data_IF_253286236240
#
_entry.id   IF_253286236240
#
_cell.length_a   1.000
_cell.length_b   1.000
_cell.length_c   1.000
_cell.angle_alpha   90.00
_cell.angle_beta   90.00
_cell.angle_gamma   90.00
#
_symmetry.space_group_name_H-M   'P 1'
#
loop_
_entity.id
_entity.type
_entity.pdbx_description
1 polymer ?
#
# COMPACT_ATOMS: atom_id res chain seq x y z
N UNK A 1 -23.98 -17.81 -18.35
CA UNK A 1 -22.62 -17.13 -18.43
C UNK A 1 -22.01 -17.00 -17.08
N UNK A 2 -20.68 -18.13 -17.09
CA UNK A 2 -20.33 -18.13 -15.93
C UNK A 2 -19.35 -16.91 -15.09
N UNK A 3 -20.44 -16.21 -14.12
CA UNK A 3 -19.70 -14.61 -14.32
C UNK A 3 -18.18 -15.18 -13.21
N UNK A 4 -17.32 -15.70 -13.07
CA UNK A 4 -16.18 -15.77 -12.26
C UNK A 4 -15.09 -14.15 -12.96
N UNK A 5 -14.84 -13.47 -11.97
CA UNK A 5 -13.41 -12.64 -12.22
C UNK A 5 -12.57 -13.55 -12.57
N UNK A 6 -12.28 -13.66 -14.08
CA UNK A 6 -11.51 -15.08 -14.59
C UNK A 6 -9.80 -14.75 -13.50
N UNK A 7 -9.27 -15.00 -12.60
CA UNK A 7 -8.09 -15.31 -11.85
C UNK A 7 -7.57 -15.07 -13.17
N UNK A 8 -6.41 -14.60 -13.32
CA UNK A 8 -5.30 -14.27 -14.35
C UNK A 8 -5.60 -15.25 -15.22
N UNK A 9 -6.76 -14.52 -16.59
CA UNK A 9 -6.31 -15.52 -17.69
C UNK A 9 -5.06 -15.73 -18.38
N UNK A 10 -3.48 -16.48 -18.36
CA UNK A 10 -2.83 -16.85 -19.03
C UNK A 10 -2.50 -15.87 -20.17
N UNK A 11 -1.94 -14.86 -19.64
CA UNK A 11 -1.34 -14.04 -20.87
C UNK A 11 0.01 -15.38 -21.35
N UNK A 12 -0.18 -14.55 -22.76
CA UNK A 12 1.00 -15.52 -23.74
C UNK A 12 2.19 -15.01 -23.13
N UNK A 13 2.83 -16.08 -22.34
CA UNK A 13 4.33 -14.98 -22.26
C UNK A 13 5.00 -15.20 -23.23
N UNK A 14 5.53 -14.22 -23.25
CA UNK A 14 7.62 -14.44 -24.35
C UNK A 14 8.36 -15.27 -23.85
N UNK A 15 8.84 -15.99 -24.59
CA UNK A 15 9.75 -17.55 -24.78
C UNK A 15 10.84 -16.96 -23.38
N UNK A 16 11.29 -16.10 -23.32
CA UNK A 16 12.62 -15.86 -22.58
C UNK A 16 12.09 -16.31 -20.77
N UNK A 17 10.85 -16.09 -20.82
CA UNK A 17 9.92 -16.37 -19.37
C UNK A 17 10.33 -17.77 -18.82
N UNK A 18 10.05 -18.62 -20.48
CA UNK A 18 10.14 -20.26 -19.95
C UNK A 18 11.25 -20.35 -19.47
N UNK A 19 12.35 -19.89 -19.24
CA UNK A 19 13.79 -20.25 -18.70
C UNK A 19 13.79 -19.76 -17.33
N UNK A 20 13.82 -20.92 -16.19
CA UNK A 20 14.52 -20.67 -14.84
C UNK A 20 15.48 -19.86 -14.63
N UNK A 21 16.75 -20.27 -15.76
CA UNK A 21 17.73 -18.99 -15.74
C UNK A 21 16.99 -17.41 -15.55
N UNK A 22 16.36 -16.80 -16.35
CA UNK A 22 15.84 -15.21 -16.42
C UNK A 22 14.76 -15.01 -15.34
N UNK A 23 14.35 -15.73 -15.07
CA UNK A 23 13.45 -15.80 -13.30
C UNK A 23 14.75 -15.65 -12.09
N UNK A 24 15.89 -16.35 -12.20
CA UNK A 24 16.60 -16.10 -11.12
C UNK A 24 17.48 -14.86 -11.25
N UNK A 25 17.94 -14.48 -12.59
CA UNK A 25 18.74 -13.09 -13.14
C UNK A 25 17.87 -12.31 -12.67
N UNK A 26 16.12 -12.01 -12.86
CA UNK A 26 15.60 -11.14 -11.92
C UNK A 26 16.10 -10.95 -10.77
N UNK A 27 15.74 -12.10 -10.17
CA UNK A 27 15.70 -11.85 -8.58
C UNK A 27 17.33 -11.62 -8.12
N UNK A 28 18.63 -11.74 -9.07
CA UNK A 28 19.82 -11.27 -8.80
C UNK A 28 20.33 -10.02 -8.84
N UNK A 29 19.05 -9.33 -10.07
CA UNK A 29 19.13 -7.83 -10.51
C UNK A 29 18.35 -7.11 -9.68
N UNK A 30 17.16 -7.66 -9.58
CA UNK A 30 16.59 -6.71 -7.52
C UNK A 30 17.18 -7.17 -6.49
N UNK A 31 17.75 -7.39 -6.33
CA UNK A 31 18.47 -8.23 -4.97
C UNK A 31 19.90 -6.50 -5.41
N UNK A 32 20.53 -7.01 -6.34
CA UNK A 32 21.20 -6.21 -6.19
C UNK A 32 21.24 -4.32 -6.43
N UNK A 33 19.74 -4.24 -7.07
CA UNK A 33 19.51 -2.75 -6.99
C UNK A 33 18.80 -2.29 -5.53
N UNK A 34 18.60 -3.29 -5.14
CA UNK A 34 17.94 -3.13 -3.37
C UNK A 34 19.31 -2.69 -2.71
N UNK A 35 20.66 -3.32 -2.63
CA UNK A 35 21.68 -2.89 -2.17
C UNK A 35 22.36 -1.97 -2.19
N UNK A 36 22.17 -1.93 -3.53
CA UNK A 36 22.51 -0.39 -4.68
C UNK A 36 21.83 0.57 -3.90
N UNK A 37 20.50 1.01 -3.57
CA UNK A 37 19.62 2.30 -3.02
C UNK A 37 19.69 1.93 -1.35
N UNK A 38 20.09 1.04 -1.14
CA UNK A 38 19.98 0.93 0.71
C UNK A 38 21.72 1.45 1.19
N UNK A 39 22.73 0.61 0.69
CA UNK A 39 24.24 0.95 1.08
C UNK A 39 24.67 1.99 0.22
N UNK A 40 24.36 2.83 -0.89
CA UNK A 40 25.44 3.59 -1.90
C UNK A 40 24.12 5.10 -1.80
N UNK A 41 22.77 5.19 -1.43
CA UNK A 41 21.79 6.51 -1.57
C UNK A 41 21.80 7.31 -0.72
N UNK A 42 21.46 8.57 -0.44
CA UNK A 42 20.80 9.06 0.84
C UNK A 42 19.86 8.34 1.11
N UNK A 43 18.97 8.26 0.04
CA UNK A 43 17.18 8.13 0.69
C UNK A 43 16.74 9.55 0.35
N UNK A 44 15.68 9.64 0.88
CA UNK A 44 14.03 10.86 0.39
C UNK A 44 14.61 11.36 1.74
N UNK A 45 14.23 12.85 1.53
CA UNK A 45 14.13 13.58 3.21
C UNK A 45 13.84 12.65 3.77
N UNK A 46 12.37 11.78 4.09
CA UNK A 46 12.34 11.05 5.13
C UNK A 46 13.16 10.49 6.14
N UNK A 47 14.79 10.08 5.77
CA UNK A 47 15.65 9.80 6.29
C UNK A 47 15.87 10.51 7.06
N UNK A 48 15.87 12.18 7.08
CA UNK A 48 16.36 13.02 8.29
C UNK A 48 15.43 13.32 8.84
N UNK A 49 14.01 13.32 8.57
CA UNK A 49 12.71 12.86 9.57
C UNK A 49 13.01 11.40 10.27
N UNK A 50 13.45 10.44 10.31
CA UNK A 50 13.04 9.51 10.97
C UNK A 50 14.35 9.61 11.51
N UNK A 51 15.79 10.07 11.34
CA UNK A 51 16.79 10.20 12.39
C UNK A 51 16.33 11.35 13.43
N UNK A 52 15.76 12.56 13.05
CA UNK A 52 15.37 13.39 14.10
C UNK A 52 14.46 12.81 14.71
N UNK A 53 12.89 12.44 14.20
CA UNK A 53 12.48 11.68 15.46
C UNK A 53 12.85 10.48 16.18
N UNK A 54 13.69 9.78 16.19
CA UNK A 54 14.74 8.33 16.95
C UNK A 54 15.31 9.68 17.93
N UNK A 55 15.78 10.52 17.39
CA UNK A 55 16.46 11.43 18.46
C UNK A 55 15.44 11.99 19.69
N UNK A 56 14.56 12.12 19.22
CA UNK A 56 13.13 13.00 19.53
C UNK A 56 12.81 12.15 20.82
N UNK A 57 12.51 10.83 20.38
CA UNK A 57 12.02 9.49 21.43
C UNK A 57 13.36 9.00 22.19
N UNK A 58 14.23 9.13 21.87
CA UNK A 58 14.99 8.96 22.85
C UNK A 58 15.55 9.66 23.81
N UNK A 59 15.52 11.40 23.19
CA UNK A 59 16.04 12.62 24.10
C UNK A 59 15.16 12.89 25.21
N UNK A 60 13.59 12.67 24.91
CA UNK A 60 12.18 12.71 25.82
C UNK A 60 11.18 12.11 25.79
N UNK A 61 11.29 10.62 25.49
CA UNK A 61 10.74 9.32 25.82
C UNK A 61 9.91 9.68 24.65
N UNK A 62 8.49 8.11 24.17
CA UNK A 62 8.20 8.52 23.32
C UNK A 62 6.63 9.42 23.27
N UNK A 63 6.32 9.80 24.85
CA UNK A 63 5.13 10.64 24.97
C UNK A 63 5.92 12.24 24.73
N UNK A 64 7.15 12.15 25.37
CA UNK A 64 7.73 13.74 25.32
C UNK A 64 7.95 14.06 23.38
N UNK A 65 7.81 13.06 22.79
CA UNK A 65 8.39 13.25 21.43
C UNK A 65 6.67 13.52 20.61
N UNK A 66 5.66 12.98 20.91
CA UNK A 66 4.47 12.74 20.62
C UNK A 66 4.08 14.40 20.91
N UNK A 67 4.18 15.07 22.35
CA UNK A 67 4.23 16.22 22.56
C UNK A 67 4.25 17.30 21.89
N UNK A 68 6.04 17.16 21.70
CA UNK A 68 6.91 18.00 20.99
C UNK A 68 6.54 17.99 19.29
N UNK A 69 6.46 16.97 18.83
CA UNK A 69 5.79 17.44 17.41
C UNK A 69 4.29 16.88 16.89
N UNK A 70 3.44 17.79 16.70
CA UNK A 70 2.57 17.68 15.96
C UNK A 70 2.17 17.12 14.68
N UNK A 71 3.37 16.78 14.05
CA UNK A 71 3.42 15.67 12.94
C UNK A 71 3.76 14.24 13.40
N UNK A 72 4.31 14.13 14.46
CA UNK A 72 4.55 12.74 15.09
C UNK A 72 3.42 11.59 14.59
N UNK A 73 3.03 11.15 13.58
CA UNK A 73 1.96 10.42 13.48
C UNK A 73 1.66 8.82 13.29
N UNK A 74 3.29 8.73 13.81
CA UNK A 74 3.65 6.79 13.53
C UNK A 74 3.46 6.18 15.05
N UNK A 75 2.76 5.16 14.79
CA UNK A 75 2.57 3.99 15.52
C UNK A 75 3.89 3.88 16.96
N UNK A 76 3.15 3.69 17.91
CA UNK A 76 4.31 3.63 19.03
C UNK A 76 5.31 2.88 19.04
N UNK A 77 5.29 1.57 18.43
CA UNK A 77 6.45 0.42 18.21
C UNK A 77 7.32 0.81 17.05
N UNK A 78 6.63 1.36 16.54
CA UNK A 78 7.82 1.54 14.72
C UNK A 78 8.57 3.07 15.24
N UNK A 79 8.00 3.89 16.17
CA UNK A 79 8.89 4.93 16.62
C UNK A 79 9.55 4.78 17.76
N UNK A 80 9.65 3.75 18.85
CA UNK A 80 10.49 2.98 19.35
C UNK A 80 11.58 1.95 19.05
N UNK A 81 11.33 1.65 17.90
CA UNK A 81 12.40 0.72 16.93
C UNK A 81 13.06 1.41 15.84
N UNK A 82 13.05 3.18 15.76
CA UNK A 82 13.38 3.79 14.74
C UNK A 82 15.06 4.64 16.18
N UNK A 83 14.17 4.59 17.31
CA UNK A 83 15.39 5.05 18.44
C UNK A 83 16.25 3.86 18.87
N UNK A 84 15.45 2.77 18.91
CA UNK A 84 16.25 1.58 18.77
C UNK A 84 17.97 1.39 17.70
N UNK A 85 17.15 1.82 16.53
CA UNK A 85 17.78 1.04 15.50
C UNK A 85 18.85 2.44 15.12
N UNK A 86 18.43 3.70 15.63
CA UNK A 86 19.51 4.29 15.90
C UNK A 86 20.80 4.65 17.27
N UNK A 87 20.23 3.80 18.15
CA UNK A 87 21.48 3.62 19.10
C UNK A 87 22.41 2.11 18.46
N UNK A 88 21.67 1.56 17.78
CA UNK A 88 22.91 0.35 16.80
C UNK A 88 23.40 1.00 16.20
N UNK A 89 23.17 2.23 15.21
CA UNK A 89 23.97 3.08 14.32
C UNK A 89 24.93 3.78 15.38
N UNK A 90 24.59 4.51 16.44
CA UNK A 90 26.00 5.09 17.16
C UNK A 90 26.89 3.60 17.50
N UNK A 91 26.80 2.70 18.21
CA UNK A 91 27.32 1.17 18.31
C UNK A 91 28.25 1.02 17.32
N UNK A 92 27.45 0.62 16.34
CA UNK A 92 28.20 -0.07 15.35
C UNK A 92 29.00 0.68 14.10
N UNK A 93 28.83 2.02 14.26
CA UNK A 93 28.98 3.42 13.35
C UNK A 93 28.84 2.91 12.26
N UNK A 94 27.37 2.27 11.34
CA UNK A 94 26.57 2.27 10.62
C UNK A 94 25.93 3.20 10.23
N UNK A 95 26.08 4.07 9.49
CA UNK A 95 24.88 5.01 9.10
C UNK A 95 23.28 4.49 9.42
N UNK A 96 22.45 5.67 10.06
CA UNK A 96 21.48 5.60 10.54
C UNK A 96 20.65 4.58 9.30
N UNK A 97 20.13 5.72 7.75
CA UNK A 97 19.72 5.38 6.96
C UNK A 97 20.26 3.98 6.22
N UNK A 98 21.43 3.00 6.78
CA UNK A 98 21.40 1.85 6.28
C UNK A 98 20.41 1.18 7.03
N UNK A 99 21.19 1.13 8.19
CA UNK A 99 19.80 0.36 9.28
C UNK A 99 18.94 0.55 9.44
N UNK A 100 17.96 1.56 9.49
CA UNK A 100 16.55 1.85 8.82
C UNK A 100 16.34 1.29 7.53
N UNK A 101 16.91 1.26 6.61
CA UNK A 101 16.03 0.64 5.46
C UNK A 101 16.32 -1.03 4.94
N UNK A 102 17.76 -1.16 5.50
CA UNK A 102 17.72 -2.47 5.26
C UNK A 102 16.75 -3.53 5.62
N UNK A 103 16.18 -3.49 7.05
CA UNK A 103 15.03 -4.29 7.29
C UNK A 103 13.64 -4.07 6.37
N UNK A 104 13.32 -3.05 5.40
CA UNK A 104 11.91 -2.81 4.54
C UNK A 104 12.55 -3.60 3.15
N UNK A 105 13.76 -3.37 2.67
CA UNK A 105 14.46 -4.12 1.86
C UNK A 105 14.26 -5.37 1.72
N UNK A 106 14.38 -6.52 3.42
CA UNK A 106 14.03 -7.65 3.45
C UNK A 106 12.51 -8.13 3.43
N UNK A 107 11.51 -7.65 4.28
CA UNK A 107 10.52 -7.40 4.03
C UNK A 107 9.81 -7.58 2.78
N UNK A 108 10.51 -6.31 1.59
CA UNK A 108 9.88 -6.19 0.65
C UNK A 108 10.02 -7.87 -0.39
N UNK A 109 11.91 -8.60 -0.06
CA UNK A 109 11.82 -9.96 -0.78
C UNK A 109 10.54 -10.93 0.32
N UNK A 110 10.61 -10.35 1.42
CA UNK A 110 9.16 -11.30 2.08
C UNK A 110 7.71 -11.63 1.46
N UNK A 111 7.52 -10.27 1.07
CA UNK A 111 6.37 -9.74 -0.44
C UNK A 111 6.90 -10.51 -1.35
N UNK A 112 7.45 -10.40 -1.94
CA UNK A 112 7.99 -11.24 -3.55
C UNK A 112 7.62 -12.90 -2.86
N UNK A 113 7.89 -13.26 -1.92
CA UNK A 113 8.15 -15.05 -1.81
C UNK A 113 6.56 -15.22 -1.06
N UNK A 114 6.33 -14.38 -0.68
CA UNK A 114 4.33 -14.57 -0.11
C UNK A 114 3.50 -14.81 -1.09
N UNK A 115 3.68 -13.74 -2.43
CA UNK A 115 3.44 -13.36 -3.70
C UNK A 115 3.46 -14.98 -4.64
N UNK A 116 4.30 -15.06 -4.23
CA UNK A 116 5.16 -16.13 -5.01
C UNK A 116 4.04 -17.30 -4.53
N UNK A 117 3.95 -17.76 -3.49
CA UNK A 117 3.53 -18.62 -2.80
C UNK A 117 1.86 -18.49 -2.64
N UNK A 118 1.13 -17.52 -2.47
CA UNK A 118 -0.40 -17.14 -2.99
C UNK A 118 -0.53 -16.94 -4.42
N UNK A 119 0.26 -17.28 -5.58
CA UNK A 119 -0.43 -16.62 -6.80
C UNK A 119 -0.27 -18.33 -7.74
N UNK A 120 -1.33 -18.54 -8.07
CA UNK A 120 -1.69 -20.07 -8.99
C UNK A 120 -0.59 -20.38 -9.50
N UNK A 121 -0.29 -21.98 -9.25
CA UNK A 121 0.96 -22.88 -10.06
C UNK A 121 1.17 -22.85 -11.58
N UNK A 122 1.21 -21.65 -11.63
CA UNK A 122 1.32 -21.36 -13.60
C UNK A 122 2.23 -20.63 -13.91
N UNK A 123 2.44 -19.82 -15.20
CA UNK A 123 3.32 -19.06 -15.75
C UNK A 123 3.31 -17.57 -14.88
N UNK A 124 1.95 -17.46 -14.48
CA UNK A 124 1.96 -15.95 -14.16
C UNK A 124 2.48 -15.83 -13.25
N UNK A 125 3.14 -16.89 -12.12
CA UNK A 125 3.32 -16.79 -11.06
C UNK A 125 4.79 -16.50 -10.46
N UNK A 126 5.51 -16.71 -12.09
CA UNK A 126 7.05 -16.72 -12.21
C UNK A 126 7.28 -15.28 -12.32
N UNK A 127 6.13 -14.73 -13.39
CA UNK A 127 6.16 -13.44 -13.93
C UNK A 127 5.93 -12.19 -13.44
N UNK A 128 4.69 -12.12 -12.55
CA UNK A 128 4.11 -11.60 -11.46
C UNK A 128 5.09 -10.66 -10.42
N UNK A 129 5.51 -11.91 -10.37
CA UNK A 129 6.85 -12.18 -9.14
C UNK A 129 7.78 -11.30 -9.45
N UNK A 130 8.39 -11.78 -10.81
CA UNK A 130 9.53 -10.74 -11.44
C UNK A 130 9.50 -9.52 -11.38
N UNK A 131 7.77 -9.48 -12.01
CA UNK A 131 7.65 -7.80 -12.18
C UNK A 131 6.90 -7.18 -10.72
N UNK A 132 6.72 -7.53 -10.11
CA UNK A 132 6.84 -7.06 -8.44
C UNK A 132 8.10 -6.91 -8.34
N UNK A 133 9.32 -8.10 -8.53
CA UNK A 133 10.28 -7.51 -7.79
C UNK A 133 12.04 -6.82 -8.44
N UNK A 134 11.50 -6.47 -9.69
CA UNK A 134 11.64 -5.50 -10.61
C UNK A 134 11.39 -4.02 -10.41
N UNK A 135 9.86 -4.23 -10.19
CA UNK A 135 9.47 -2.72 -10.19
C UNK A 135 9.89 -1.75 -9.23
N UNK A 136 10.38 -1.10 -9.97
CA UNK A 136 10.87 0.40 -9.96
C UNK A 136 9.97 1.44 -8.55
N UNK A 137 8.77 1.01 -8.39
CA UNK A 137 8.52 1.25 -7.25
C UNK A 137 7.90 0.54 -5.54
N UNK A 138 8.30 -0.66 -6.00
CA UNK A 138 8.90 -1.73 -4.57
C UNK A 138 10.00 -1.35 -4.47
N UNK A 139 10.77 -0.91 -5.14
CA UNK A 139 12.60 -0.97 -5.34
C UNK A 139 12.75 0.41 -4.34
N UNK A 140 11.88 1.57 -4.82
CA UNK A 140 12.26 2.81 -4.66
C UNK A 140 11.18 3.35 -3.07
N UNK A 141 10.56 2.74 -2.76
CA UNK A 141 9.57 3.02 -1.07
C UNK A 141 10.32 1.43 -0.52
N UNK A 142 10.66 0.51 -0.51
CA UNK A 142 11.38 -0.57 0.31
C UNK A 142 13.03 -0.11 0.37
N UNK A 143 13.81 0.38 -0.47
CA UNK A 143 14.97 0.42 -0.59
C UNK A 143 15.61 1.74 -0.73
N UNK A 144 15.06 2.55 -1.43
CA UNK A 144 15.63 3.83 -1.64
C UNK A 144 15.06 5.29 -0.56
N UNK A 145 13.48 4.85 -0.81
CA UNK A 145 12.63 5.74 0.50
C UNK A 145 12.73 5.58 1.84
N UNK A 146 13.09 3.64 1.95
CA UNK A 146 13.06 3.62 3.45
C UNK A 146 11.67 3.38 4.00
N UNK A 147 11.04 3.40 3.36
CA UNK A 147 9.64 3.94 4.66
C UNK A 147 8.72 2.40 4.85
N UNK A 148 8.20 2.41 6.33
CA UNK A 148 7.36 1.62 6.54
C UNK A 148 6.62 0.72 5.85
N UNK A 149 6.17 1.16 4.78
CA UNK A 149 4.45 1.08 3.91
C UNK A 149 4.68 -0.46 3.43
N UNK A 150 6.01 -1.03 3.17
CA UNK A 150 5.87 -2.12 2.61
C UNK A 150 6.00 -2.93 3.62
N UNK A 151 6.42 -3.06 5.14
CA UNK A 151 5.77 -4.12 6.21
C UNK A 151 3.85 -4.00 6.43
N UNK A 152 3.40 -3.01 5.59
CA UNK A 152 2.11 -3.56 5.70
C UNK A 152 1.52 -4.44 4.73
N UNK A 153 2.11 -4.41 3.36
CA UNK A 153 2.02 -4.93 2.66
C UNK A 153 2.19 -6.68 2.87
N UNK A 154 3.35 -6.83 3.67
CA UNK A 154 3.65 -7.94 4.29
C UNK A 154 3.08 -8.83 5.22
N UNK A 155 2.68 -8.43 5.93
CA UNK A 155 1.70 -8.29 7.39
C UNK A 155 0.38 -9.10 6.62
N UNK A 156 0.03 -8.29 5.76
CA UNK A 156 -1.49 -8.42 4.61
C UNK A 156 -1.33 -9.47 3.74
N UNK A 157 -0.29 -9.80 3.22
CA UNK A 157 0.08 -11.43 2.44
C UNK A 157 0.58 -12.45 3.46
N UNK A 158 1.25 -11.63 4.69
CA UNK A 158 1.17 -13.25 5.78
C UNK A 158 -0.29 -13.55 6.37
N UNK A 159 -1.16 -12.76 6.70
CA UNK A 159 -2.38 -12.96 7.01
C UNK A 159 -2.94 -13.71 6.19
N UNK A 160 -2.96 -13.65 5.42
CA UNK A 160 -3.61 -14.58 3.88
C UNK A 160 -2.82 -15.43 3.82
N UNK A 161 -1.69 -16.11 3.97
CA UNK A 161 -0.82 -16.87 3.89
C UNK A 161 -0.74 -17.96 5.18
N UNK A 162 -0.97 -17.07 6.29
CA UNK A 162 -1.47 -18.15 7.48
C UNK A 162 -2.74 -18.62 7.66
N UNK A 163 -3.82 -18.04 6.88
CA UNK A 163 -4.85 -18.46 6.96
C UNK A 163 -5.29 -19.51 6.08
N UNK A 164 -4.53 -19.33 4.31
CA UNK A 164 -4.41 -20.90 4.12
C UNK A 164 -3.67 -21.98 4.31
N UNK A 165 -3.02 -21.83 5.33
CA UNK A 165 -1.88 -22.99 6.20
C UNK A 165 -3.23 -23.36 7.44
N UNK A 166 -4.28 -22.70 7.80
CA UNK A 166 -5.46 -23.12 9.01
C UNK A 166 -4.43 -22.29 10.42
N UNK A 167 -3.70 -21.58 10.34
CA UNK A 167 -3.17 -20.86 11.66
C UNK A 167 -3.88 -19.96 11.75
N UNK A 168 -5.15 -19.70 12.49
CA UNK A 168 -6.23 -18.83 12.41
C UNK A 168 -5.71 -17.74 13.57
N UNK A 169 -5.22 -17.98 14.57
CA UNK A 169 -4.27 -17.08 15.32
C UNK A 169 -3.10 -16.27 15.26
N UNK A 170 -2.24 -17.41 14.52
CA UNK A 170 -1.00 -16.90 13.71
C UNK A 170 -1.26 -15.52 12.99
N UNK A 171 -2.46 -15.90 11.97
CA UNK A 171 -3.33 -15.19 10.99
C UNK A 171 -3.17 -13.57 11.57
N UNK A 172 -4.13 -13.73 12.82
CA UNK A 172 -4.46 -12.81 13.10
C UNK A 172 -3.70 -11.84 13.87
N UNK A 173 -2.75 -12.30 14.31
CA UNK A 173 -1.68 -11.90 14.92
C UNK A 173 -0.32 -11.07 14.23
N UNK A 174 -0.45 -11.62 12.44
CA UNK A 174 -0.37 -11.15 11.35
C UNK A 174 -0.67 -9.47 11.64
N UNK A 175 -1.94 -9.88 10.87
CA UNK A 175 -3.09 -8.41 10.80
C UNK A 175 -2.59 -7.55 12.06
N UNK A 176 -2.78 -7.97 13.07
CA UNK A 176 -2.35 -7.37 14.36
C UNK A 176 -0.75 -6.46 13.99
N UNK A 177 -0.06 -7.05 14.22
CA UNK A 177 1.41 -6.60 13.59
C UNK A 177 1.72 -5.63 12.94
N UNK A 178 0.51 -5.78 11.04
CA UNK A 178 0.63 -4.51 10.51
C UNK A 178 0.00 -3.26 11.06
N UNK A 179 -0.58 -3.30 11.89
CA UNK A 179 -1.13 -2.18 12.70
C UNK A 179 0.26 -1.57 13.86
N UNK A 180 0.97 -1.98 14.01
CA UNK A 180 2.44 -1.62 14.50
C UNK A 180 3.26 -0.74 13.99
N UNK A 181 3.14 -1.12 12.41
CA UNK A 181 3.55 -0.10 11.40
C UNK A 181 3.00 1.32 10.94
N UNK A 182 1.86 0.61 10.74
CA UNK A 182 1.19 1.67 10.42
C UNK A 182 -0.71 1.36 10.14
N UNK A 183 -1.39 2.47 10.38
CA UNK A 183 -3.11 2.15 10.89
C UNK A 183 -3.50 2.20 9.37
N UNK A 184 -3.45 2.51 8.16
CA UNK A 184 -3.96 1.97 6.93
C UNK A 184 -4.23 0.06 6.29
N UNK A 185 -3.30 -0.87 7.10
CA UNK A 185 -3.00 -2.19 7.32
C UNK A 185 -4.99 -2.41 7.49
N UNK A 186 -5.72 -1.59 8.58
CA UNK A 186 -6.82 -1.51 8.78
C UNK A 186 -7.67 -1.99 8.04
N UNK A 187 -7.69 -0.93 6.78
CA UNK A 187 -8.54 -0.69 5.52
C UNK A 187 -8.66 -2.30 4.94
N UNK A 188 -7.71 -3.33 4.96
CA UNK A 188 -7.76 -4.56 4.22
C UNK A 188 -9.17 -5.44 5.07
N UNK A 189 -9.25 -4.87 6.41
CA UNK A 189 -9.89 -6.29 7.48
C UNK A 189 -11.09 -6.73 6.79
N UNK A 190 -11.96 -5.54 6.16
CA UNK A 190 -13.68 -6.19 5.63
C UNK A 190 -12.86 -7.04 4.63
N UNK A 191 -12.12 -7.36 3.87
CA UNK A 191 -11.79 -8.50 2.87
C UNK A 191 -11.41 -9.22 3.45
N UNK A 192 -10.38 -9.45 4.35
CA UNK A 192 -9.81 -10.16 4.93
C UNK A 192 -10.80 -11.06 5.77
N UNK A 193 -11.69 -10.84 6.49
CA UNK A 193 -13.07 -11.08 7.30
C UNK A 193 -13.54 -12.48 6.27
N UNK A 194 -13.55 -12.07 5.25
CA UNK A 194 -14.25 -13.33 4.43
C UNK A 194 -14.16 -14.57 4.35
N UNK A 195 -12.14 -14.82 4.42
CA UNK A 195 -11.87 -16.26 4.70
C UNK A 195 -12.39 -16.89 5.41
N UNK A 196 -13.03 -16.41 6.90
CA UNK A 196 -13.66 -16.99 7.73
C UNK A 196 -14.55 -17.30 7.84
N UNK A 197 -15.34 -18.45 7.27
CA UNK A 197 -17.35 -18.51 6.98
C UNK A 197 -17.72 -18.78 8.67
N UNK A 198 -16.85 -19.45 9.66
CA UNK A 198 -17.45 -19.24 10.83
C UNK A 198 -17.05 -18.17 12.08
N UNK A 199 -18.28 -18.04 12.55
CA UNK A 199 -18.57 -16.63 13.52
C UNK A 199 -17.37 -17.15 14.24
N UNK A 200 -17.27 -17.98 14.84
CA UNK A 200 -16.46 -18.84 16.06
C UNK A 200 -15.05 -18.61 15.38
N UNK A 201 -14.75 -18.79 14.47
CA UNK A 201 -12.70 -18.56 14.02
C UNK A 201 -12.95 -17.17 13.72
N UNK A 202 -13.64 -16.48 13.21
CA UNK A 202 -13.69 -14.93 12.94
C UNK A 202 -13.53 -14.20 14.12
N UNK A 203 -14.06 -14.43 15.29
CA UNK A 203 -13.84 -14.13 16.84
C UNK A 203 -12.25 -14.32 17.14
N UNK A 204 -12.11 -15.79 17.16
CA UNK A 204 -10.79 -16.00 17.26
C UNK A 204 -9.57 -15.00 16.38
N UNK A 205 -9.71 -15.01 14.93
CA UNK A 205 -8.68 -13.99 14.33
C UNK A 205 -8.58 -12.65 14.63
N UNK A 206 -9.93 -11.77 15.02
CA UNK A 206 -10.01 -10.72 15.66
C UNK A 206 -9.51 -10.47 16.88
N UNK A 207 -9.58 -11.49 17.97
CA UNK A 207 -9.24 -11.70 19.37
C UNK A 207 -7.89 -11.56 19.17
N UNK A 208 -7.12 -12.51 18.61
CA UNK A 208 -5.39 -12.48 18.42
C UNK A 208 -5.08 -10.94 17.99
N UNK A 209 -5.89 -10.92 16.50
CA UNK A 209 -5.55 -9.39 15.97
C UNK A 209 -5.44 -7.95 17.11
N UNK A 210 -6.85 -8.38 18.13
CA UNK A 210 -6.72 -6.71 18.79
C UNK A 210 -5.18 -7.00 19.84
N UNK A 211 -5.23 -8.38 20.52
CA UNK A 211 -4.53 -8.49 21.36
C UNK A 211 -2.43 -8.22 20.96
N UNK A 212 -2.44 -8.96 19.82
CA UNK A 212 -1.53 -8.04 19.34
C UNK A 212 -1.39 -6.77 18.40
N UNK A 213 -2.10 -5.99 18.41
CA UNK A 213 -2.40 -4.45 17.81
C UNK A 213 -1.91 -3.66 19.73
N UNK A 214 -3.13 -4.05 20.65
CA UNK A 214 -2.83 -3.30 21.54
C UNK A 214 -1.72 -3.63 22.34
N UNK A 215 -0.70 -4.44 21.99
CA UNK A 215 0.44 -5.07 22.79
C UNK A 215 1.74 -3.65 22.78
N UNK A 216 1.55 -3.11 21.73
CA UNK A 216 2.76 -2.09 21.84
C UNK A 216 1.91 -0.55 21.53
N UNK A 217 0.54 -0.12 22.00
CA UNK A 217 -0.26 0.49 22.08
C UNK A 217 -0.15 1.08 23.16
N UNK A 218 -0.53 -0.62 24.44
CA UNK A 218 -0.85 -0.12 25.69
C UNK A 218 -0.26 0.69 26.56
N UNK A 219 1.35 0.44 26.47
CA UNK A 219 1.69 1.23 26.77
C UNK A 219 1.79 2.60 27.34
N UNK A 220 1.60 3.15 25.62
CA UNK A 220 1.73 4.67 25.39
C UNK A 220 0.08 5.19 25.55
N UNK A 221 -0.50 4.25 25.66
CA UNK A 221 -2.18 4.44 25.72
C UNK A 221 -2.14 4.80 27.36
N UNK A 222 -1.57 4.41 28.31
CA UNK A 222 -1.64 4.07 29.48
C UNK A 222 -1.15 5.33 30.26
N UNK A 223 -0.03 5.66 29.37
CA UNK A 223 0.96 6.85 29.65
C UNK A 223 0.01 8.11 29.58
N UNK A 224 -0.15 8.59 28.30
CA UNK A 224 -1.57 10.01 27.82
C UNK A 224 -2.27 9.02 26.45
N UNK A 225 -3.27 8.83 26.74
CA UNK A 225 -4.23 8.11 25.24
C UNK A 225 -4.70 9.67 24.70
N UNK A 226 -4.57 10.81 24.67
CA UNK A 226 -5.15 11.68 24.65
C UNK A 226 -4.20 11.82 23.42
N UNK A 227 -2.97 12.26 23.62
CA UNK A 227 -2.07 12.33 22.49
C UNK A 227 -1.50 11.29 21.66
N UNK A 228 -1.76 10.13 21.79
CA UNK A 228 -1.65 9.41 21.10
C UNK A 228 -3.04 9.02 20.28
N UNK A 229 -4.53 9.49 20.62
CA UNK A 229 -5.63 9.58 19.99
C UNK A 229 -5.34 10.56 19.11
N UNK A 230 -4.66 11.66 19.57
CA UNK A 230 -4.67 13.15 18.10
C UNK A 230 -3.81 13.02 17.55
N UNK A 231 -2.70 12.28 17.32
CA UNK A 231 -1.18 12.50 16.90
C UNK A 231 -1.37 11.01 15.79
N UNK A 232 -1.76 9.49 16.48
CA UNK A 232 -1.92 8.71 15.72
C UNK A 232 -3.27 8.31 15.17
N UNK A 233 -4.47 7.99 15.53
CA UNK A 233 -5.38 7.52 15.35
C UNK A 233 -6.18 9.29 14.54
N UNK A 234 -6.10 9.90 15.07
CA UNK A 234 -6.20 11.32 14.08
C UNK A 234 -5.93 11.89 12.94
N UNK A 235 -4.62 10.96 12.69
CA UNK A 235 -3.93 11.70 11.01
C UNK A 235 -4.50 10.97 10.49
N UNK A 236 -4.90 12.05 9.40
CA UNK A 236 -5.82 11.54 7.58
C UNK A 236 -4.60 11.27 6.80
N UNK A 237 -3.31 11.85 7.10
CA UNK A 237 -2.68 11.91 5.46
C UNK A 237 -2.32 13.24 5.26
N UNK A 238 -1.61 13.61 4.28
CA UNK A 238 -1.55 14.95 3.85
C UNK A 238 -1.76 14.84 2.42
N UNK A 239 -2.75 16.10 2.00
CA UNK A 239 -2.69 16.69 0.33
C UNK A 239 -1.15 16.69 -0.16
N UNK A 240 -0.03 16.35 -0.70
CA UNK A 240 0.69 16.64 -1.04
C UNK A 240 0.60 17.33 -2.20
N UNK A 241 1.27 18.88 -2.19
CA UNK A 241 1.27 19.54 -3.17
C UNK A 241 3.02 20.16 -2.88
N UNK A 242 3.51 20.85 -4.37
CA UNK A 242 4.52 21.62 -4.39
C UNK A 242 4.41 22.76 -3.61
N UNK A 243 5.31 23.90 -4.06
CA UNK A 243 5.48 24.83 -3.27
C UNK A 243 4.82 25.88 -3.76
N UNK A 244 4.32 25.66 -5.20
CA UNK A 244 3.18 26.68 -5.56
C UNK A 244 1.72 25.71 -6.05
N UNK A 245 1.56 24.68 -4.97
CA UNK A 245 0.50 24.21 -4.49
C UNK A 245 -0.33 23.21 -6.06
N UNK A 246 0.95 22.85 -6.95
CA UNK A 246 0.17 21.84 -7.78
C UNK A 246 0.24 20.36 -7.18
N UNK A 247 -1.02 20.09 -7.25
CA UNK A 247 -1.81 18.71 -6.32
C UNK A 247 -0.22 17.40 -6.97
N UNK A 248 0.39 16.59 -5.91
CA UNK A 248 0.86 15.24 -6.58
C UNK A 248 -0.08 14.44 -6.84
N UNK A 249 -1.38 14.04 -6.66
CA UNK A 249 -2.09 12.87 -6.81
C UNK A 249 -3.63 13.36 -6.17
N UNK A 250 -4.41 12.39 -6.64
CA UNK A 250 -5.82 12.05 -6.61
C UNK A 250 -6.76 13.41 -7.27
N UNK A 251 -7.96 13.08 -7.34
CA UNK A 251 -8.85 13.55 -8.35
C UNK A 251 -8.96 15.22 -8.45
N UNK A 252 -8.29 16.30 -7.37
CA UNK A 252 -8.18 17.61 -7.64
C UNK A 252 -7.26 17.65 -9.13
N UNK A 253 -6.10 16.35 -8.82
CA UNK A 253 -5.60 16.95 -10.23
C UNK A 253 -5.99 16.29 -11.53
N UNK A 254 -7.44 15.79 -11.75
CA UNK A 254 -8.02 16.03 -12.54
C UNK A 254 -8.56 17.25 -13.05
N UNK A 255 -9.11 17.75 -11.88
CA UNK A 255 -9.83 19.08 -11.92
C UNK A 255 -8.94 20.39 -12.12
N UNK A 256 -8.12 20.46 -11.82
CA UNK A 256 -7.58 21.43 -11.54
C UNK A 256 -5.89 21.99 -12.22
N UNK A 257 -5.47 20.37 -12.47
CA UNK A 257 -4.23 20.82 -13.49
C UNK A 257 -4.53 20.78 -14.64
N UNK A 258 -5.31 20.55 -15.27
CA UNK A 258 -5.57 20.09 -17.03
C UNK A 258 -6.26 21.50 -17.98
N UNK A 259 -7.37 21.66 -17.40
CA UNK A 259 -8.20 22.56 -18.12
C UNK A 259 -8.58 24.06 -17.91
N UNK A 260 -8.62 24.33 -16.62
CA UNK A 260 -8.93 25.72 -16.22
C UNK A 260 -8.56 26.11 -15.04
N UNK A 261 -7.87 27.14 -15.05
CA UNK A 261 -6.84 27.62 -12.88
C UNK A 261 -8.25 27.73 -12.48
N UNK A 262 -7.96 27.41 -11.81
CA UNK A 262 -9.32 27.19 -10.11
C UNK A 262 -9.75 29.08 -9.87
N UNK A 263 -8.56 29.74 -10.36
CA UNK A 263 -8.75 31.10 -9.78
C UNK A 263 -9.98 31.87 -10.70
N UNK A 264 -10.51 31.34 -11.73
CA UNK A 264 -11.35 31.72 -12.67
C UNK A 264 -12.30 30.87 -12.80
N UNK A 265 -13.09 29.94 -11.44
CA UNK A 265 -14.20 29.05 -11.50
C UNK A 265 -14.76 30.20 -10.43
N UNK A 266 -16.75 30.71 -10.75
CA UNK A 266 -17.44 31.05 -9.57
C UNK A 266 -17.26 30.22 -8.64
N UNK A 267 -17.29 31.22 -7.39
CA UNK A 267 -17.28 30.73 -5.82
C UNK A 267 -18.33 29.66 -5.60
N UNK A 268 -19.35 29.92 -6.06
CA UNK A 268 -20.31 29.11 -6.04
C UNK A 268 -20.56 27.29 -6.46
N UNK A 269 -19.66 27.28 -7.43
CA UNK A 269 -18.93 26.17 -8.07
C UNK A 269 -18.09 25.28 -7.59
N UNK A 270 -16.81 26.44 -7.19
CA UNK A 270 -15.42 26.27 -6.53
C UNK A 270 -15.73 25.93 -4.81
N UNK A 271 -16.42 26.50 -4.09
CA UNK A 271 -17.08 25.83 -2.91
C UNK A 271 -17.30 24.43 -2.36
N UNK A 272 -18.66 24.03 -3.42
CA UNK A 272 -18.76 22.37 -3.24
C UNK A 272 -17.32 21.94 -3.79
N UNK A 273 -17.05 22.12 -4.76
CA UNK A 273 -16.01 21.03 -5.09
C UNK A 273 -14.77 20.75 -4.63
N UNK A 274 -14.42 22.29 -3.39
CA UNK A 274 -13.28 22.04 -2.50
C UNK A 274 -13.53 21.06 -1.43
N UNK A 275 -15.20 20.89 -1.26
CA UNK A 275 -15.80 20.62 0.27
C UNK A 275 -15.54 19.31 -0.24
N UNK A 276 -15.93 18.51 -1.01
CA UNK A 276 -15.76 17.03 -2.09
C UNK A 276 -14.39 16.77 -2.14
N UNK A 277 -13.29 17.22 -2.13
CA UNK A 277 -11.78 17.03 -2.49
C UNK A 277 -11.18 16.92 -1.00
N UNK A 278 -11.90 18.29 0.11
CA UNK A 278 -11.70 17.99 1.65
C UNK A 278 -12.11 16.20 2.20
N UNK A 279 -13.00 15.97 2.07
CA UNK A 279 -13.80 14.98 1.84
C UNK A 279 -12.99 13.38 0.95
N UNK A 280 -12.77 13.69 0.35
CA UNK A 280 -12.27 12.69 -0.37
C UNK A 280 -11.43 11.46 -0.23
N UNK A 281 -11.28 11.40 1.09
CA UNK A 281 -10.54 10.25 2.35
C UNK A 281 -11.70 9.46 2.88
N UNK A 282 -12.97 9.91 3.04
CA UNK A 282 -13.72 9.71 3.47
C UNK A 282 -14.84 8.44 2.32
N UNK A 283 -14.59 9.70 1.45
CA UNK A 283 -15.55 8.75 -0.32
C UNK A 283 -14.94 7.38 -0.27
N UNK A 284 -13.09 7.73 -0.43
CA UNK A 284 -12.44 6.60 -1.16
C UNK A 284 -12.38 5.28 0.45
N UNK A 285 -12.61 5.39 1.42
CA UNK A 285 -12.93 4.59 2.65
C UNK A 285 -14.27 4.22 2.33
N UNK A 286 -14.95 4.65 2.44
CA UNK A 286 -16.74 4.11 1.97
C UNK A 286 -16.65 3.47 0.64
N UNK A 287 -16.38 3.78 -0.43
CA UNK A 287 -16.08 3.33 -1.63
C UNK A 287 -15.44 1.77 -1.29
N UNK A 288 -14.33 1.46 -0.71
CA UNK A 288 -13.38 0.71 -0.56
C UNK A 288 -14.17 -0.44 0.37
N UNK A 289 -14.99 0.33 1.57
CA UNK A 289 -15.81 -0.88 2.18
C UNK A 289 -16.85 -1.22 1.32
N UNK A 290 -17.74 -0.44 0.89
CA UNK A 290 -18.53 -0.80 0.00
C UNK A 290 -18.14 -1.90 -0.77
N UNK A 291 -16.87 -1.80 -1.80
CA UNK A 291 -16.60 -3.06 -2.77
C UNK A 291 -15.96 -4.40 -1.97
N UNK A 292 -15.67 -4.23 -0.62
CA UNK A 292 -15.09 -5.53 0.08
C UNK A 292 -16.64 -5.89 0.46
N UNK A 293 -17.91 -5.18 0.84
CA UNK A 293 -18.78 -5.86 1.03
C UNK A 293 -19.62 -6.80 0.07
N UNK A 294 -19.99 -5.81 -1.44
CA UNK A 294 -20.06 -6.75 -2.68
C UNK A 294 -19.48 -7.53 -3.22
N UNK A 295 -18.14 -7.78 -2.43
CA UNK A 295 -17.40 -9.06 -2.98
C UNK A 295 -17.38 -10.08 -1.72
N UNK A 296 -18.28 -10.19 -0.69
CA UNK A 296 -17.76 -10.95 0.42
C UNK A 296 -18.77 -12.45 0.15
N UNK A 297 -18.95 -12.98 -0.55
CA UNK A 297 -19.08 -14.08 -1.34
C UNK A 297 -17.88 -14.64 -2.15
N UNK A 298 -16.85 -14.05 -2.31
CA UNK A 298 -15.48 -14.33 -2.73
C UNK A 298 -14.65 -14.60 -1.67
N UNK A 299 -13.89 -15.76 -1.61
CA UNK A 299 -13.89 -16.43 -0.13
C UNK A 299 -12.58 -16.66 -0.43
N UNK A 300 -12.02 -17.58 -1.46
CA UNK A 300 -10.85 -18.24 -1.96
C UNK A 300 -9.58 -16.86 -1.43
N UNK A 301 -8.65 -17.20 -0.87
CA UNK A 301 -7.28 -16.19 -0.35
C UNK A 301 -6.91 -15.67 -1.47
N UNK A 302 -6.78 -16.32 -3.25
CA UNK A 302 -6.83 -15.20 -4.07
C UNK A 302 -7.29 -14.02 -4.34
N UNK A 303 -9.39 -14.41 -3.97
CA UNK A 303 -10.21 -13.60 -4.43
C UNK A 303 -10.08 -12.46 -3.38
N UNK A 304 -9.09 -12.53 -2.12
CA UNK A 304 -9.40 -11.91 -1.14
C UNK A 304 -8.45 -10.74 -1.65
N UNK A 305 -7.10 -11.42 -2.17
CA UNK A 305 -6.38 -10.67 -2.33
C UNK A 305 -6.50 -9.72 -3.52
N UNK A 306 -6.92 -9.93 -4.36
CA UNK A 306 -7.50 -9.44 -5.45
C UNK A 306 -9.14 -8.51 -4.90
N UNK A 307 -9.68 -8.68 -4.07
CA UNK A 307 -10.54 -7.78 -3.31
C UNK A 307 -9.36 -6.38 -2.74
N UNK A 308 -8.57 -6.80 -1.69
CA UNK A 308 -7.34 -5.92 -1.49
C UNK A 308 -6.91 -5.01 -2.19
N UNK A 309 -6.64 -5.47 -3.54
CA UNK A 309 -5.84 -4.67 -4.78
C UNK A 309 -6.74 -3.99 -5.37
N UNK A 310 -8.14 -4.42 -5.82
CA UNK A 310 -8.96 -3.71 -5.73
C UNK A 310 -9.46 -2.30 -4.86
N UNK A 311 -9.65 -2.81 -3.47
CA UNK A 311 -10.24 -1.83 -2.67
C UNK A 311 -8.96 -0.52 -2.80
N UNK A 312 -7.88 -1.14 -2.18
CA UNK A 312 -6.71 0.15 -2.75
C UNK A 312 -6.41 0.81 -3.90
N UNK A 313 -6.82 0.32 -5.28
CA UNK A 313 -7.11 0.95 -6.35
C UNK A 313 -8.06 1.54 -5.87
N UNK A 314 -9.33 1.95 -5.31
CA UNK A 314 -10.11 2.17 -5.45
C UNK A 314 -9.86 3.61 -4.37
N UNK A 315 -9.11 3.22 -2.99
CA UNK A 315 -8.31 4.25 -2.84
C UNK A 315 -7.38 5.58 -2.90
N UNK A 316 -6.57 5.18 -4.30
CA UNK A 316 -5.76 6.06 -4.66
C UNK A 316 -6.47 6.31 -5.86
N UNK A 317 -7.34 6.21 -6.60
CA UNK A 317 -8.13 7.02 -7.55
C UNK A 317 -9.09 8.12 -6.81
N UNK A 318 -9.81 7.38 -5.71
CA UNK A 318 -10.75 8.73 -5.35
C UNK A 318 -10.37 9.89 -3.84
N UNK A 319 -8.90 9.37 -3.60
CA UNK A 319 -8.55 10.00 -2.48
C UNK A 319 -7.28 11.19 -2.95
N UNK A 320 -7.47 12.36 -2.65
CA UNK A 320 -6.12 13.76 -2.73
C UNK A 320 -5.45 13.21 -1.80
N UNK A 321 -5.70 12.33 -0.10
CA UNK A 321 -4.44 12.18 0.46
C UNK A 321 -3.59 10.97 -0.14
N UNK A 322 -2.77 11.53 -0.07
CA UNK A 322 -1.69 10.20 -0.90
C UNK A 322 0.02 10.93 -0.44
N UNK A 323 0.92 9.74 -0.63
CA UNK A 323 2.37 9.96 -0.50
C UNK A 323 2.96 8.85 -1.28
N UNK A 324 4.14 9.48 -1.34
CA UNK A 324 5.15 8.39 -2.45
C UNK A 324 4.89 7.12 -1.95
N UNK A 325 5.28 6.82 -0.78
CA UNK A 325 5.46 5.35 -0.29
C UNK A 325 3.56 4.52 -0.37
N UNK A 326 2.27 4.98 -0.10
CA UNK A 326 1.51 4.25 -0.11
C UNK A 326 0.81 3.48 -1.22
N UNK A 327 1.95 3.01 -2.65
CA UNK A 327 1.57 2.31 -3.58
C UNK A 327 2.00 1.13 -3.16
N UNK A 328 3.04 1.00 -1.64
CA UNK A 328 3.36 -0.10 -1.34
C UNK A 328 2.22 -1.11 -1.04
N UNK A 329 1.40 -0.51 -0.32
CA UNK A 329 0.18 -1.47 0.29
C UNK A 329 -0.45 -2.10 -0.08
N UNK A 330 -0.60 -1.70 -1.23
CA UNK A 330 -1.35 -1.99 -3.18
C UNK A 330 -0.37 -3.03 -3.77
N UNK A 331 0.71 -2.97 -3.97
CA UNK A 331 1.82 -3.54 -5.08
C UNK A 331 1.26 -4.88 -5.35
N UNK A 332 1.92 -5.52 -4.34
CA UNK A 332 1.65 -6.99 -4.40
C UNK A 332 0.65 -7.76 -4.95
N UNK A 333 -0.55 -6.90 -4.11
CA UNK A 333 -2.32 -7.32 -4.67
C UNK A 333 -2.48 -6.64 -5.61
N UNK A 334 -2.23 -6.31 -6.58
CA UNK A 334 -2.21 -5.52 -7.70
C UNK A 334 -1.98 -7.35 -8.77
N UNK A 335 -1.16 -7.68 -8.61
CA UNK A 335 -0.72 -9.32 -9.55
C UNK A 335 -1.56 -10.37 -8.95
N UNK A 336 -2.76 -10.33 -8.30
CA UNK A 336 -4.06 -10.93 -7.94
C UNK A 336 -5.07 -10.68 -9.41
N UNK A 337 -5.12 -9.46 -9.82
CA UNK A 337 -5.94 -8.94 -10.70
C UNK A 337 -5.53 -9.26 -12.18
N UNK A 338 -6.16 -8.98 -12.92
CA UNK A 338 -5.90 -9.67 -14.52
C UNK A 338 -4.65 -8.51 -15.26
N UNK A 339 -4.05 -9.08 -15.87
CA UNK A 339 -3.02 -8.23 -16.38
C UNK A 339 -3.23 -6.99 -17.00
N UNK A 340 -4.39 -7.41 -17.77
CA UNK A 340 -4.38 -5.48 -18.24
C UNK A 340 -5.03 -4.64 -17.25
N UNK A 341 -4.71 -4.79 -15.65
CA UNK A 341 -5.04 -4.17 -15.08
C UNK A 341 -3.83 -3.75 -14.12
N UNK A 342 -2.96 -5.02 -13.74
CA UNK A 342 -1.64 -5.18 -12.73
C UNK A 342 0.01 -4.45 -13.84
N UNK A 343 -0.45 -4.64 -14.91
CA UNK A 343 0.93 -4.27 -15.86
C UNK A 343 0.73 -2.55 -15.88
N UNK A 344 -0.69 -1.77 -16.39
CA UNK A 344 -0.32 -0.69 -16.50
C UNK A 344 -0.32 0.20 -15.03
N UNK A 345 -0.88 -0.83 -14.07
CA UNK A 345 -0.67 -0.25 -12.24
C UNK A 345 0.90 -0.18 -12.17
N UNK A 346 1.52 -1.30 -12.24
CA UNK A 346 2.77 -1.32 -12.32
C UNK A 346 3.58 -0.30 -12.81
N UNK A 347 3.73 -0.26 -14.42
CA UNK A 347 4.37 0.97 -15.43
C UNK A 347 4.15 2.11 -14.84
N UNK A 348 2.71 2.39 -14.64
CA UNK A 348 2.73 4.19 -14.34
C UNK A 348 3.31 4.70 -13.23
N UNK A 349 2.81 3.85 -11.65
CA UNK A 349 3.34 4.21 -10.65
C UNK A 349 4.92 4.07 -10.66
N UNK A 350 5.47 3.02 -11.41
CA UNK A 350 6.83 2.98 -11.73
C UNK A 350 7.36 4.41 -12.16
N UNK A 351 6.97 4.63 -13.39
CA UNK A 351 7.23 5.73 -14.14
C UNK A 351 7.10 7.21 -13.01
N UNK A 352 5.73 7.07 -12.79
CA UNK A 352 5.99 8.19 -11.87
C UNK A 352 6.50 8.62 -10.72
N UNK A 353 6.69 7.28 -9.99
CA UNK A 353 7.97 7.65 -8.60
C UNK A 353 9.12 7.71 -9.05
N UNK A 354 9.18 7.05 -10.24
CA UNK A 354 11.02 7.04 -10.62
C UNK A 354 11.13 8.79 -10.99
N UNK A 355 10.19 9.53 -11.90
CA UNK A 355 9.90 10.16 -12.31
C UNK A 355 10.56 11.47 -11.39
N UNK A 356 9.33 11.35 -10.33
CA UNK A 356 9.45 11.84 -8.98
C UNK A 356 10.88 12.22 -8.06
N UNK A 357 11.23 11.01 -8.05
CA UNK A 357 12.21 10.74 -7.07
C UNK A 357 13.86 10.97 -8.05
N UNK A 358 14.17 10.56 -9.51
CA UNK A 358 15.09 11.19 -10.19
C UNK A 358 14.82 13.28 -10.03
N UNK A 359 14.03 13.76 -10.03
CA UNK A 359 13.21 15.10 -10.04
C UNK A 359 14.44 15.49 -8.85
N UNK A 360 13.63 14.69 -7.92
CA UNK A 360 13.96 15.39 -6.11
C UNK A 360 15.43 15.32 -5.98
N UNK A 361 16.14 14.13 -6.35
CA UNK A 361 17.27 13.94 -6.38
C UNK A 361 18.45 14.34 -6.63
N UNK A 362 17.52 15.27 -8.46
CA UNK A 362 18.54 15.85 -9.34
C UNK A 362 19.39 14.94 -10.01
N UNK A 363 19.06 13.37 -9.57
CA UNK A 363 20.29 12.36 -10.48
C UNK A 363 19.71 11.38 -10.38
N UNK A 364 19.44 10.64 -11.79
CA UNK A 364 18.87 9.42 -12.25
C UNK A 364 19.40 8.29 -11.91
N UNK A 365 20.74 8.11 -11.09
CA UNK A 365 21.41 7.03 -10.31
C UNK A 365 20.72 7.23 -9.10
N UNK A 366 19.78 8.31 -7.87
CA UNK A 366 19.44 8.57 -7.27
C UNK A 366 20.60 8.92 -5.88
N UNK A 367 21.73 9.46 -6.26
CA UNK A 367 22.98 9.62 -5.68
C UNK A 367 22.66 10.89 -5.29
N UNK A 368 22.30 12.00 -5.31
CA UNK A 368 22.08 13.41 -5.17
C UNK A 368 21.37 13.67 -4.09
N UNK A 369 21.18 15.06 -3.45
CA UNK A 369 20.69 15.40 -2.16
C UNK A 369 19.39 15.33 -3.02
N UNK A 370 18.18 14.65 -1.90
CA UNK A 370 17.07 15.48 -1.86
C UNK A 370 16.22 16.07 -1.63
N UNK A 371 15.84 17.18 -2.50
CA UNK A 371 15.31 18.36 -2.22
C UNK A 371 14.32 18.72 -3.04
N UNK A 372 13.21 18.40 -2.23
CA UNK A 372 11.76 18.76 -2.79
C UNK A 372 10.88 20.46 -2.61
N UNK A 373 11.32 20.78 -1.92
CA UNK A 373 10.87 22.23 -1.61
C UNK A 373 11.70 23.03 -2.91
N UNK A 374 12.80 22.69 -3.52
CA UNK A 374 13.90 23.37 -4.02
C UNK A 374 13.17 23.32 -5.87
N UNK A 375 11.60 22.55 -5.78
CA UNK A 375 11.33 22.38 -6.91
C UNK A 375 9.51 22.62 -6.99
N UNK A 376 9.71 24.12 -7.19
CA UNK A 376 8.08 24.68 -6.64
C UNK A 376 7.28 24.16 -7.85
N UNK A 377 7.47 23.53 -8.95
CA UNK A 377 7.15 23.25 -9.93
C UNK A 377 7.40 21.78 -11.01
N UNK A 378 6.51 21.29 -11.44
CA UNK A 378 6.73 19.84 -11.74
C UNK A 378 6.76 20.20 -13.51
N UNK A 379 7.94 19.05 -13.94
CA UNK A 379 7.97 19.08 -15.65
C UNK A 379 7.18 18.49 -15.92
N UNK A 380 6.79 19.14 -17.73
CA UNK A 380 6.25 18.82 -18.51
C UNK A 380 5.23 17.16 -18.71
N UNK A 381 6.75 16.59 -18.48
CA UNK A 381 7.11 15.18 -18.52
C UNK A 381 6.11 14.26 -17.58
N UNK A 382 6.56 14.81 -16.08
CA UNK A 382 5.78 14.41 -15.01
C UNK A 382 4.48 14.96 -14.73
N UNK A 383 3.92 15.67 -15.09
CA UNK A 383 2.68 16.15 -15.21
C UNK A 383 1.90 15.07 -15.92
N UNK A 384 2.27 14.90 -17.26
CA UNK A 384 1.08 13.67 -18.38
C UNK A 384 1.42 12.57 -17.42
N UNK A 385 2.74 11.71 -16.88
CA UNK A 385 2.86 10.40 -16.22
C UNK A 385 1.71 10.62 -15.31
N UNK A 386 1.58 11.28 -14.49
CA UNK A 386 1.10 11.69 -13.28
C UNK A 386 -0.36 11.88 -13.70
N UNK A 387 -0.87 12.55 -14.67
CA UNK A 387 -2.41 12.70 -14.87
C UNK A 387 -2.92 11.29 -15.96
N UNK A 388 -2.21 10.76 -16.21
CA UNK A 388 -2.41 9.58 -16.70
C UNK A 388 -2.37 8.19 -15.60
N UNK A 389 -1.48 8.27 -14.86
CA UNK A 389 -1.89 7.59 -13.64
C UNK A 389 -2.89 7.81 -12.64
N UNK A 390 -3.12 9.31 -12.56
CA UNK A 390 -4.15 9.26 -11.76
C UNK A 390 -5.80 9.28 -12.60
N UNK A 391 -5.80 9.35 -13.47
CA UNK A 391 -6.96 8.76 -14.58
C UNK A 391 -7.24 7.74 -14.70
N UNK A 392 -6.37 6.81 -14.68
CA UNK A 392 -6.08 5.16 -15.09
C UNK A 392 -6.50 5.00 -13.43
N UNK A 393 -6.04 4.97 -12.27
CA UNK A 393 -6.67 4.51 -11.13
C UNK A 393 -8.29 5.43 -10.95
N UNK A 394 -8.69 6.48 -11.29
CA UNK A 394 -10.03 6.93 -11.03
C UNK A 394 -10.71 6.11 -11.65
N UNK A 395 -10.36 6.18 -12.93
CA UNK A 395 -11.29 5.19 -14.21
C UNK A 395 -11.25 3.31 -13.87
N UNK A 396 -10.33 3.19 -12.99
CA UNK A 396 -10.12 1.89 -12.79
C UNK A 396 -10.84 1.98 -11.16
N UNK A 397 -11.08 1.99 -10.61
CA UNK A 397 -11.69 2.38 -9.29
C UNK A 397 -13.12 2.82 -9.51
N UNK A 398 -13.98 3.25 -10.71
CA UNK A 398 -15.17 3.59 -11.00
C UNK A 398 -15.15 2.02 -11.82
N UNK A 399 -14.81 1.50 -12.71
CA UNK A 399 -14.70 0.03 -13.55
C UNK A 399 -15.07 -0.88 -12.45
N UNK A 400 -14.20 -0.95 -11.30
CA UNK A 400 -14.11 -2.33 -10.26
C UNK A 400 -15.58 -2.22 -9.12
N UNK A 401 -16.34 -1.18 -9.12
CA UNK A 401 -17.14 -0.67 -8.45
C UNK A 401 -18.58 -0.98 -8.70
N UNK A 402 -18.68 -0.43 -10.63
CA UNK A 402 -19.49 -1.06 -11.43
C UNK A 402 -19.76 -2.08 -11.54
N UNK A 403 -18.65 -2.65 -11.52
CA UNK A 403 -18.75 -4.58 -12.16
C UNK A 403 -19.04 -4.74 -10.77
N UNK A 404 -19.08 -4.93 -9.61
CA UNK A 404 -19.12 -4.98 -8.46
C UNK A 404 -20.65 -5.27 -7.91
N UNK A 405 -21.35 -3.67 -8.49
CA UNK A 405 -22.61 -4.33 -8.43
C UNK A 405 -23.14 -5.10 -9.42
N UNK A 406 -23.08 -5.32 -10.31
CA UNK A 406 -23.63 -5.80 -12.07
C UNK A 406 -23.73 -7.13 -11.26
N UNK A 407 -23.00 -7.33 -10.83
CA UNK A 407 -22.93 -9.26 -10.18
C UNK A 407 -23.58 -9.78 -8.81
N UNK A 408 -24.85 -9.23 -8.76
CA UNK A 408 -25.82 -10.14 -7.57
C UNK A 408 -25.77 -11.57 -8.28
N UNK A 409 -25.26 -12.50 -7.16
CA UNK A 409 -26.21 -14.14 -7.57
C UNK A 409 -27.17 -14.48 -8.40
N UNK A 410 -27.59 -14.25 -9.36
CA UNK A 410 -28.90 -15.25 -9.29
C UNK A 410 -28.73 -16.74 -9.88
N UNK A 411 -28.29 -17.31 -8.53
CA UNK A 411 -28.17 -19.30 -8.79
C UNK A 411 -28.37 -20.09 -7.25
N UNK A 412 -29.60 -19.73 -6.50
CA UNK A 412 -30.00 -20.34 -5.93
C UNK A 412 -31.43 -21.14 -6.23
N UNK A 413 -31.58 -20.94 -7.88
CA UNK A 413 -32.84 -22.40 -8.44
C UNK A 413 -32.04 -23.00 -9.18
N UNK A 414 -31.69 -23.85 -8.54
CA UNK A 414 -31.52 -25.50 -9.40
C UNK A 414 -30.90 -26.83 -8.51
N UNK A 415 -31.73 -26.93 -7.30
CA UNK A 415 -31.54 -28.40 -6.86
C UNK A 415 -32.86 -28.66 -6.28
N UNK A 416 -34.07 -28.21 -6.64
CA UNK A 416 -35.49 -28.77 -6.27
C UNK A 416 -36.14 -29.24 -6.84
N UNK A 417 -35.76 -30.60 -7.98
CA UNK A 417 -36.63 -31.24 -8.66
C UNK A 417 -36.11 -31.87 -9.26
N UNK A 418 -35.23 -33.13 -8.33
CA UNK A 418 -35.12 -34.49 -8.53
C UNK A 418 -35.30 -35.56 -7.40
N UNK A 419 -36.95 -35.06 -6.83
CA UNK A 419 -37.59 -36.24 -6.04
C UNK A 419 -38.76 -36.86 -7.32
N UNK A 420 -38.12 -37.59 -7.65
CA UNK A 420 -39.02 -38.70 -8.90
C UNK A 420 -39.10 -39.79 -7.94
N UNK A 421 -40.46 -40.41 -7.32
CA UNK A 421 -40.70 -41.45 -7.00
C UNK A 421 -40.74 -42.67 -8.50
N UNK A 422 -39.95 -43.78 -8.47
CA UNK A 422 -40.98 -44.65 -9.06
C UNK A 422 -39.99 -45.89 -9.23
N UNK A 423 -40.28 -46.85 -7.97
CA UNK A 423 -40.33 -48.32 -8.10
C UNK A 423 -39.42 -49.36 -7.42
#
# INVERSE_FOLDING_TARGET
MDGSVAIATPVPLPSFLKHKSAFWTAILIGAALRVYCVAFTNGTGDMDDWDDHAQQVLNRGLIGYYHANSFANHPPFISKVSALILQIATVTHIPFRILFRAPFALLDAGNALLLFSLLPENRWRFFATACYWLSPTAILISAYHGNTDTAVAFFLLLTVWLATKERILSSGAAFGASLWVKLPGILALPALLVLFRRRRIRGIFLLAAAITAFLTYLPALVQDYKIVFTNVFGYRGLILQTAEGVPLWGPSVLLFSTVVPIQVWPEKYLRPVLFLLEQSWYIAIAAMLLLSWLRRHRASPQEVCATIGMAYAVLFGFSDYWAFQYFAWALPFWFFLRWWFSIPAVALTSAYLYSLHWLFSGNGWLLGKWDFLGHPNLPLLVLIIRNIAVSFFFVSGCFFLFRAFRREPTSTRASSSQDSPDK
#
